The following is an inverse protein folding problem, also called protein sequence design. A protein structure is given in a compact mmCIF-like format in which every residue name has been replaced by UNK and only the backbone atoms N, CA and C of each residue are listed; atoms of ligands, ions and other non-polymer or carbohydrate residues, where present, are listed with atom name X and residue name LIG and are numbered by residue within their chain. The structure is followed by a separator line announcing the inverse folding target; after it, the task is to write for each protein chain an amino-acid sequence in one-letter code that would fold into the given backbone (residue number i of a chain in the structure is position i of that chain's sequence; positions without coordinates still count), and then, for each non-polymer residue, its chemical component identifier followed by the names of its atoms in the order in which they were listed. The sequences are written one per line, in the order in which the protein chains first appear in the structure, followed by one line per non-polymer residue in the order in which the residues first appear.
data_IF_256414724671
#
_entry.id   IF_256414724671
#
_cell.length_a   1.000
_cell.length_b   1.000
_cell.length_c   1.000
_cell.angle_alpha   90.00
_cell.angle_beta   90.00
_cell.angle_gamma   90.00
#
_symmetry.space_group_name_H-M   'P 1'
#
loop_
_entity.id
_entity.type
_entity.pdbx_description
1 polymer ?
#
# COMPACT_ATOMS: atom_id res chain seq x y z
N UNK A 1 -45.70 -0.80 14.85
CA UNK A 1 -44.63 -0.64 15.72
C UNK A 1 -43.79 -1.91 16.39
N UNK A 2 -42.69 -2.16 15.58
CA UNK A 2 -41.67 -2.82 15.75
C UNK A 2 -40.26 -2.25 15.19
N UNK A 3 -39.81 -1.86 15.88
CA UNK A 3 -38.54 -0.98 15.49
C UNK A 3 -37.64 -1.97 16.01
N UNK A 4 -37.34 -2.60 14.97
CA UNK A 4 -36.03 -3.61 14.63
C UNK A 4 -34.58 -2.57 15.30
N UNK A 5 -34.57 -2.91 15.92
CA UNK A 5 -33.27 -2.48 16.78
C UNK A 5 -31.96 -3.53 16.89
N UNK A 6 -31.82 -3.96 15.53
CA UNK A 6 -30.26 -4.78 15.57
C UNK A 6 -29.41 -4.00 14.22
N UNK A 7 -28.97 -2.73 14.95
CA UNK A 7 -27.33 -2.54 14.39
C UNK A 7 -26.20 -2.90 14.72
N UNK A 8 -26.51 -4.82 14.28
CA UNK A 8 -24.78 -5.61 14.37
C UNK A 8 -23.99 -4.83 13.15
N UNK A 9 -23.23 -5.08 14.02
CA UNK A 9 -21.52 -4.36 13.06
C UNK A 9 -21.49 -4.93 12.19
N UNK A 10 -22.13 -4.20 10.87
CA UNK A 10 -21.78 -4.94 9.58
C UNK A 10 -20.46 -5.60 9.68
N UNK A 11 -20.00 -6.50 9.23
CA UNK A 11 -18.72 -7.03 9.01
C UNK A 11 -18.12 -6.35 8.00
N UNK A 12 -17.00 -6.41 7.90
CA UNK A 12 -16.00 -5.34 6.30
C UNK A 12 -15.04 -6.85 6.33
N UNK A 13 -15.20 -7.15 4.41
CA UNK A 13 -14.07 -7.99 4.18
C UNK A 13 -13.24 -6.92 3.68
N UNK A 14 -12.05 -7.52 3.65
CA UNK A 14 -11.32 -8.34 4.47
C UNK A 14 -11.36 -7.96 5.90
N UNK A 15 -11.17 -9.00 6.87
CA UNK A 15 -11.38 -9.07 8.30
C UNK A 15 -9.60 -8.00 9.06
N UNK A 16 -9.79 -7.20 9.72
CA UNK A 16 -8.79 -6.65 10.62
C UNK A 16 -7.95 -7.76 11.19
N UNK A 17 -6.94 -8.00 10.99
CA UNK A 17 -6.36 -9.11 11.76
C UNK A 17 -5.96 -10.35 10.72
N UNK A 18 -6.69 -10.38 9.30
CA UNK A 18 -6.29 -11.72 8.98
C UNK A 18 -5.35 -11.40 8.33
N UNK A 19 -5.11 -12.72 7.39
CA UNK A 19 -3.83 -13.00 6.41
C UNK A 19 -4.59 -13.32 5.23
N UNK A 20 -4.00 -12.15 3.91
CA UNK A 20 -4.47 -12.22 3.04
C UNK A 20 -3.64 -12.69 1.47
N UNK A 21 -3.78 -12.59 0.42
CA UNK A 21 -2.89 -12.47 -0.68
C UNK A 21 -3.31 -11.05 -0.87
N UNK A 22 -2.25 -10.49 -2.25
CA UNK A 22 -2.16 -9.65 -2.68
C UNK A 22 -2.12 -10.18 -4.26
N UNK A 23 -2.41 -9.27 -5.21
CA UNK A 23 -2.61 -9.48 -6.59
C UNK A 23 -2.08 -8.68 -7.67
N UNK A 24 -0.95 -8.12 -8.34
CA UNK A 24 -1.31 -7.40 -9.31
C UNK A 24 -1.19 -7.82 -10.83
N UNK A 25 -2.36 -7.16 -11.56
CA UNK A 25 -2.62 -7.68 -12.50
C UNK A 25 -2.24 -6.47 -14.03
N UNK A 26 -1.85 -6.94 -15.29
CA UNK A 26 -1.83 -6.06 -16.12
C UNK A 26 -3.18 -6.26 -16.80
N UNK A 27 -2.85 -4.66 -17.89
CA UNK A 27 -4.59 -4.40 -18.23
C UNK A 27 -5.14 -5.48 -18.98
N UNK A 28 -4.80 -6.32 -19.36
CA UNK A 28 -5.06 -7.49 -20.10
C UNK A 28 -5.27 -8.70 -19.05
N UNK A 29 -5.44 -8.60 -18.18
CA UNK A 29 -5.73 -9.31 -16.96
C UNK A 29 -5.01 -10.44 -17.26
N UNK A 30 -3.28 -10.58 -17.74
CA UNK A 30 -2.13 -11.28 -17.12
C UNK A 30 -1.77 -11.51 -15.66
N UNK A 31 -1.32 -11.94 -15.13
CA UNK A 31 -0.95 -11.86 -12.94
C UNK A 31 0.28 -11.79 -13.78
N UNK A 32 0.65 -10.53 -13.07
CA UNK A 32 1.72 -9.85 -13.07
C UNK A 32 2.61 -10.06 -11.55
N UNK A 33 2.25 -10.16 -10.62
CA UNK A 33 2.80 -10.31 -9.60
C UNK A 33 2.11 -10.83 -8.15
N UNK A 34 2.45 -11.61 -7.20
CA UNK A 34 1.50 -12.00 -6.02
C UNK A 34 2.52 -11.89 -4.57
N UNK A 35 1.79 -11.41 -4.29
CA UNK A 35 2.49 -11.24 -2.67
C UNK A 35 1.57 -12.56 -1.98
N UNK A 36 2.16 -13.18 -1.18
CA UNK A 36 1.60 -13.96 -0.10
C UNK A 36 1.91 -13.82 1.12
N UNK A 37 0.78 -13.88 2.11
CA UNK A 37 0.70 -13.74 3.78
C UNK A 37 0.85 -12.64 4.11
N UNK A 38 0.07 -11.49 3.48
CA UNK A 38 0.20 -10.17 3.72
C UNK A 38 -1.38 -9.88 5.04
N UNK A 39 -0.38 -8.99 6.09
CA UNK A 39 -1.96 -8.77 6.99
C UNK A 39 -2.57 -7.77 6.94
N UNK A 40 -3.85 -7.97 6.84
CA UNK A 40 -5.08 -6.61 7.29
C UNK A 40 -4.52 -6.07 8.18
N UNK A 41 -4.31 -4.78 8.62
CA UNK A 41 -4.18 -4.08 10.04
C UNK A 41 -5.22 -3.02 9.77
N UNK A 42 -6.15 -2.47 8.88
CA UNK A 42 -6.96 -1.72 9.38
C UNK A 42 -8.11 -2.42 7.27
N UNK A 43 -9.32 -2.08 8.01
CA UNK A 43 -9.95 -1.99 6.33
C UNK A 43 -11.28 -0.92 7.08
N UNK A 44 -11.48 0.10 6.03
CA UNK A 44 -12.51 1.27 6.33
C UNK A 44 -13.11 1.45 5.30
N UNK A 45 -14.28 2.21 4.63
CA UNK A 45 -14.66 2.43 3.48
C UNK A 45 -14.17 3.75 2.84
N UNK A 46 -12.82 3.67 3.35
CA UNK A 46 -12.10 4.74 2.80
C UNK A 46 -10.12 3.90 1.78
N UNK A 47 -10.05 3.03 2.53
CA UNK A 47 -8.57 2.62 2.48
C UNK A 47 -8.44 0.69 2.85
N UNK A 48 -7.59 -0.08 2.63
CA UNK A 48 -7.09 -1.12 2.93
C UNK A 48 -5.50 -0.42 3.57
N UNK A 49 -5.17 -0.72 5.11
CA UNK A 49 -3.81 -0.52 5.38
C UNK A 49 -3.46 -2.00 5.37
N UNK A 50 -2.23 -2.99 5.08
CA UNK A 50 -1.50 -3.99 5.26
C UNK A 50 -0.42 -3.55 5.68
N UNK A 51 0.11 -5.04 6.55
CA UNK A 51 1.55 -5.08 6.57
C UNK A 51 2.07 -6.11 6.26
N UNK A 52 3.49 -5.97 5.60
CA UNK A 52 4.23 -7.11 5.05
C UNK A 52 5.15 -7.36 5.74
N UNK A 53 5.12 -8.39 5.83
CA UNK A 53 7.20 -8.92 6.98
C UNK A 53 7.18 -10.30 6.63
N UNK A 54 8.63 -10.38 5.92
CA UNK A 54 9.01 -11.56 5.52
C UNK A 54 8.26 -12.11 4.24
N UNK A 55 7.38 -11.43 4.03
CA UNK A 55 6.23 -11.58 2.92
C UNK A 55 6.64 -12.31 1.23
N UNK A 56 6.78 -13.75 1.18
CA UNK A 56 6.93 -14.07 -0.43
C UNK A 56 6.35 -13.39 -1.48
N UNK A 57 7.12 -13.20 -2.46
CA UNK A 57 6.86 -12.20 -4.07
C UNK A 57 7.14 -13.23 -4.75
N UNK A 58 6.13 -13.75 -5.64
CA UNK A 58 6.03 -14.41 -7.04
C UNK A 58 6.15 -13.56 -8.68
N UNK A 59 6.47 -13.59 -9.22
CA UNK A 59 6.60 -12.81 -10.51
C UNK A 59 6.44 -13.70 -11.56
N UNK A 60 6.09 -13.56 -12.77
CA UNK A 60 6.18 -14.18 -13.95
C UNK A 60 7.47 -14.75 -14.21
N UNK A 61 7.73 -16.05 -14.86
CA UNK A 61 8.96 -16.45 -15.10
C UNK A 61 9.49 -17.04 -13.61
N UNK A 62 8.91 -17.33 -12.72
CA UNK A 62 9.58 -18.30 -11.86
C UNK A 62 10.17 -17.45 -10.79
N UNK A 63 10.53 -15.99 -10.90
CA UNK A 63 11.20 -15.07 -10.35
C UNK A 63 10.58 -15.12 -8.83
N UNK A 64 11.25 -15.19 -7.65
CA UNK A 64 10.60 -15.63 -6.49
C UNK A 64 11.86 -14.50 -5.35
N UNK A 65 11.35 -13.98 -4.61
CA UNK A 65 11.87 -13.56 -3.59
C UNK A 65 10.86 -12.89 -2.76
N UNK A 66 11.74 -12.30 -1.48
CA UNK A 66 11.56 -12.05 -0.05
C UNK A 66 11.42 -10.63 0.52
N UNK A 67 10.21 -9.91 0.46
CA UNK A 67 10.62 -8.36 1.71
C UNK A 67 10.70 -9.26 3.05
N UNK A 68 11.88 -8.55 3.49
CA UNK A 68 12.71 -8.85 5.27
C UNK A 68 12.39 -7.81 5.68
N UNK A 69 11.86 -6.82 5.30
CA UNK A 69 11.46 -5.60 6.32
C UNK A 69 10.28 -5.89 6.27
N UNK A 70 9.82 -4.77 7.42
CA UNK A 70 8.42 -3.98 7.42
C UNK A 70 8.08 -3.37 6.60
N UNK A 71 7.13 -3.65 5.67
CA UNK A 71 6.15 -2.73 4.75
C UNK A 71 4.80 -1.95 4.83
N UNK A 72 4.47 -0.88 5.66
CA UNK A 72 3.00 -0.66 5.44
C UNK A 72 2.90 -0.69 3.71
N UNK A 73 1.64 -1.25 3.74
CA UNK A 73 1.10 -1.02 2.39
C UNK A 73 -0.65 0.10 2.05
N UNK A 74 -0.59 0.89 1.82
CA UNK A 74 -1.63 1.23 2.14
C UNK A 74 -2.32 1.33 0.55
N UNK A 75 -3.17 1.04 0.34
CA UNK A 75 -4.53 1.00 -0.74
C UNK A 75 -6.00 1.50 -0.41
N UNK A 76 -5.97 2.62 -0.94
CA UNK A 76 -7.20 3.80 -1.25
C UNK A 76 -8.26 2.79 -2.04
N UNK A 77 -9.50 2.75 -1.78
CA UNK A 77 -10.58 1.98 -2.13
C UNK A 77 -10.89 3.23 -3.57
N UNK A 78 -10.62 4.68 -3.31
CA UNK A 78 -11.35 5.38 -4.35
C UNK A 78 -10.10 6.16 -5.09
N UNK A 79 -9.22 5.71 -4.79
CA UNK A 79 -7.79 6.84 -5.95
C UNK A 79 -7.01 6.37 -6.67
N UNK A 80 -6.64 6.18 -7.75
CA UNK A 80 -5.95 5.35 -8.40
C UNK A 80 -4.36 5.02 -8.32
N UNK A 81 -4.32 4.72 -7.03
CA UNK A 81 -2.73 4.38 -6.93
C UNK A 81 -3.16 3.48 -5.47
N UNK A 82 -1.90 2.59 -4.89
CA UNK A 82 -1.13 2.31 -3.88
C UNK A 82 0.53 2.23 -3.19
N UNK A 83 0.62 2.67 -2.07
CA UNK A 83 1.54 3.22 -1.52
C UNK A 83 2.21 2.02 -0.58
N UNK A 84 3.76 1.49 -1.07
CA UNK A 84 4.71 0.67 -0.19
C UNK A 84 5.27 1.57 0.68
N UNK A 85 5.16 2.02 1.95
CA UNK A 85 6.18 2.53 2.83
C UNK A 85 7.54 1.26 3.23
N UNK A 86 8.70 1.13 2.83
CA UNK A 86 9.31 0.60 3.66
C UNK A 86 10.07 1.05 4.34
N UNK A 87 9.09 0.41 6.10
CA UNK A 87 9.99 1.12 7.39
C UNK A 87 11.22 1.18 7.56
N UNK A 88 12.37 1.76 7.47
CA UNK A 88 13.04 1.37 8.55
C UNK A 88 13.22 2.21 10.05
N UNK A 89 14.50 1.55 10.78
CA UNK A 89 14.98 1.58 11.93
C UNK A 89 14.80 3.34 12.20
N UNK A 90 15.39 3.76 11.37
CA UNK A 90 15.40 6.08 11.44
C UNK A 90 14.14 6.09 10.78
N UNK A 91 13.20 6.91 11.39
CA UNK A 91 11.72 7.50 10.40
C UNK A 91 12.52 8.18 9.51
N UNK A 92 13.25 8.76 9.40
CA UNK A 92 13.81 9.65 8.14
C UNK A 92 14.31 8.72 7.03
N UNK A 93 14.31 7.90 7.21
CA UNK A 93 14.82 6.55 5.75
C UNK A 93 13.63 6.24 5.54
N UNK A 94 12.56 6.29 5.53
CA UNK A 94 11.76 5.40 4.77
C UNK A 94 11.54 5.83 3.70
N UNK A 95 11.35 4.55 3.13
CA UNK A 95 10.85 4.48 1.28
C UNK A 95 9.75 4.59 0.92
N UNK A 96 9.59 5.48 -0.08
CA UNK A 96 8.19 5.30 -0.42
C UNK A 96 7.84 5.02 -1.66
N UNK A 97 7.33 3.64 -2.32
CA UNK A 97 7.06 3.12 -3.69
C UNK A 97 5.75 3.86 -4.07
N UNK A 98 5.25 4.53 -4.76
CA UNK A 98 3.82 4.68 -5.63
C UNK A 98 3.27 3.57 -6.51
N UNK A 99 2.75 2.96 -6.61
CA UNK A 99 2.30 2.10 -8.07
C UNK A 99 0.81 2.56 -7.96
N UNK A 100 0.63 3.66 -9.14
CA UNK A 100 -0.38 4.09 -10.21
C UNK A 100 -1.09 2.84 -10.45
N UNK A 101 -2.13 2.82 -9.54
CA UNK A 101 -2.94 1.64 -10.35
C UNK A 101 -4.36 1.90 -10.16
N UNK A 102 -5.17 0.55 -10.37
CA UNK A 102 -6.90 0.76 -10.59
C UNK A 102 -6.80 1.16 -9.34
N UNK A 103 -8.45 1.17 -8.71
CA UNK A 103 -8.86 0.49 -7.58
C UNK A 103 -9.05 -0.43 -7.22
N UNK A 104 -8.59 -1.29 -5.56
CA UNK A 104 -8.59 -2.46 -5.19
C UNK A 104 -10.15 -3.17 -5.38
N UNK A 105 -10.03 -4.35 -5.56
CA UNK A 105 -11.16 -4.72 -5.18
C UNK A 105 -10.69 -6.40 -4.05
N UNK A 106 -11.56 -6.89 -3.63
CA UNK A 106 -11.51 -7.92 -2.35
C UNK A 106 -12.21 -8.82 -3.00
N UNK A 107 -11.47 -10.24 -3.36
CA UNK A 107 -12.56 -11.60 -3.41
C UNK A 107 -12.08 -12.79 -3.24
N UNK A 108 -12.14 -13.88 -2.99
CA UNK A 108 -11.31 -14.96 -2.67
C UNK A 108 -10.17 -14.81 -2.10
N UNK A 109 -10.40 -14.35 -0.71
CA UNK A 109 -9.29 -13.62 -0.18
C UNK A 109 -7.74 -13.14 -0.26
N UNK A 110 -8.27 -12.19 -1.47
CA UNK A 110 -7.03 -11.86 -2.44
C UNK A 110 -7.76 -10.20 -2.75
N UNK A 111 -6.87 -9.53 -2.24
CA UNK A 111 -7.00 -8.12 -2.75
C UNK A 111 -6.34 -8.09 -4.25
N UNK A 112 -7.27 -7.62 -5.08
CA UNK A 112 -6.37 -7.38 -6.27
C UNK A 112 -6.40 -6.35 -7.22
N UNK A 113 -5.51 -5.76 -8.10
CA UNK A 113 -5.47 -4.51 -8.64
C UNK A 113 -5.11 -5.13 -9.80
N UNK A 114 -5.43 -3.38 -10.71
CA UNK A 114 -4.64 -3.72 -11.98
C UNK A 114 -3.22 -2.65 -12.01
N UNK A 115 -2.25 -2.84 -12.05
CA UNK A 115 -0.83 -2.07 -12.27
C UNK A 115 -1.24 -1.29 -13.56
N UNK A 116 -0.93 0.01 -13.44
CA UNK A 116 -0.99 1.01 -14.63
C UNK A 116 0.31 1.44 -14.72
N UNK A 117 1.39 0.73 -14.94
CA UNK A 117 2.79 1.02 -15.63
C UNK A 117 3.14 2.32 -15.13
N UNK A 118 2.89 3.05 -14.40
CA UNK A 118 3.15 4.30 -13.59
C UNK A 118 3.66 4.44 -12.35
N UNK A 119 4.70 4.90 -11.87
CA UNK A 119 5.61 4.42 -10.57
C UNK A 119 5.89 6.18 -10.17
N UNK A 120 5.79 6.26 -8.79
CA UNK A 120 6.14 7.15 -8.35
C UNK A 120 7.47 6.87 -7.07
N UNK A 121 8.64 7.41 -6.68
CA UNK A 121 9.18 7.17 -6.06
C UNK A 121 9.36 8.36 -4.79
N UNK A 122 9.65 8.25 -3.73
CA UNK A 122 9.74 9.44 -2.77
C UNK A 122 10.82 8.76 -1.59
N UNK A 123 11.80 9.32 -1.60
CA UNK A 123 13.58 9.33 -1.27
C UNK A 123 13.06 10.12 0.32
N UNK A 124 13.95 9.05 1.45
CA UNK A 124 14.42 10.64 2.60
C UNK A 124 15.42 11.79 2.05
N UNK A 125 15.82 11.72 1.33
CA UNK A 125 15.94 13.06 0.50
C UNK A 125 15.28 13.82 0.07
N UNK A 126 14.18 13.88 0.44
CA UNK A 126 12.58 15.07 -0.09
C UNK A 126 12.62 14.82 -1.52
N UNK A 127 13.58 14.27 -2.39
CA UNK A 127 13.03 13.93 -3.58
C UNK A 127 12.24 12.81 -4.25
N UNK A 128 10.82 13.50 -4.75
CA UNK A 128 9.65 12.85 -4.81
C UNK A 128 9.95 13.09 -6.68
N UNK A 129 9.97 12.11 -7.82
CA UNK A 129 10.01 11.25 -8.86
C UNK A 129 9.09 10.30 -9.44
N UNK A 130 8.72 10.96 -10.56
CA UNK A 130 7.43 10.00 -11.31
C UNK A 130 8.72 9.74 -12.28
N UNK A 131 8.15 7.70 -11.89
CA UNK A 131 9.36 7.09 -13.13
C UNK A 131 8.17 6.10 -14.00
N UNK A 132 9.11 5.56 -14.72
CA UNK A 132 8.30 4.44 -15.61
C UNK A 132 7.64 5.28 -16.20
N UNK A 133 8.02 6.39 -16.76
CA UNK A 133 6.67 6.82 -18.41
C UNK A 133 6.66 6.50 -19.40
N UNK A 134 7.96 6.28 -19.68
CA UNK A 134 8.29 5.59 -20.93
C UNK A 134 7.61 4.30 -20.97
N UNK A 135 7.90 3.19 -20.31
CA UNK A 135 7.35 1.84 -20.11
C UNK A 135 5.14 2.32 -19.96
N UNK A 136 4.53 2.94 -18.94
CA UNK A 136 3.68 3.50 -19.19
C UNK A 136 3.12 4.01 -20.92
N UNK A 137 3.82 5.22 -21.31
CA UNK A 137 3.77 5.24 -23.00
C UNK A 137 3.37 4.32 -23.65
N UNK A 138 4.84 3.18 -23.47
CA UNK A 138 4.84 1.93 -24.35
C UNK A 138 3.50 0.77 -24.09
N UNK A 139 3.23 0.70 -22.75
CA UNK A 139 2.02 -0.42 -22.74
C UNK A 139 0.65 0.55 -23.12
N UNK A 140 0.52 1.81 -22.67
CA UNK A 140 -0.94 2.46 -23.25
C UNK A 140 -1.23 2.46 -24.81
N UNK A 141 -0.52 2.23 -25.26
CA UNK A 141 -0.41 1.84 -26.86
C UNK A 141 -0.52 0.48 -27.48
N UNK A 142 0.50 -0.47 -26.23
CA UNK A 142 -0.33 -2.04 -26.99
C UNK A 142 -1.47 -2.73 -26.37
N UNK A 143 -1.76 -2.15 -25.04
CA UNK A 143 -2.79 -2.13 -23.89
C UNK A 143 -4.36 -1.62 -24.70
N UNK A 144 -3.88 -0.37 -25.34
CA UNK A 144 -4.62 0.54 -25.67
C UNK A 144 -5.56 1.12 -24.99
N UNK A 145 -5.16 2.07 -24.01
CA UNK A 145 -5.42 2.39 -22.91
C UNK A 145 -6.35 3.50 -23.39
N UNK A 146 -7.92 3.81 -22.78
CA UNK A 146 -8.98 4.52 -23.21
C UNK A 146 -8.41 5.95 -22.43
N UNK A 147 -8.62 7.16 -23.52
CA UNK A 147 -8.20 8.07 -22.89
C UNK A 147 -8.70 8.63 -21.28
N UNK A 148 -10.21 7.82 -21.02
CA UNK A 148 -10.66 8.34 -19.58
C UNK A 148 -9.77 7.74 -18.44
N UNK A 149 -9.03 6.75 -19.20
CA UNK A 149 -8.39 5.96 -18.12
C UNK A 149 -6.96 6.66 -18.12
N UNK A 150 -5.91 7.43 -19.03
CA UNK A 150 -5.33 7.83 -19.25
C UNK A 150 -5.53 9.41 -17.92
N UNK A 151 -6.65 9.74 -18.41
CA UNK A 151 -7.15 11.11 -17.74
C UNK A 151 -6.80 10.45 -16.00
N UNK A 152 -7.71 9.42 -15.58
CA UNK A 152 -7.65 8.66 -14.20
C UNK A 152 -6.32 8.66 -13.87
N UNK A 153 -5.44 8.15 -14.75
CA UNK A 153 -3.92 7.68 -14.06
C UNK A 153 -3.24 9.09 -13.57
N UNK A 154 -3.38 10.02 -14.40
CA UNK A 154 -2.60 11.73 -14.25
C UNK A 154 -3.28 12.45 -13.16
N UNK A 155 -4.51 12.19 -12.56
CA UNK A 155 -5.57 12.73 -11.52
C UNK A 155 -5.18 11.70 -10.52
N UNK A 156 -4.91 10.86 -10.69
CA UNK A 156 -4.07 9.60 -9.76
C UNK A 156 -2.74 10.21 -8.88
N UNK A 157 -1.77 10.39 -9.92
CA UNK A 157 -0.65 10.86 -10.07
C UNK A 157 -0.63 12.14 -9.43
N UNK A 158 -1.59 13.04 -9.58
CA UNK A 158 -1.30 14.47 -8.96
C UNK A 158 -2.00 14.32 -7.52
N UNK A 159 -2.84 13.47 -7.24
CA UNK A 159 -3.34 13.08 -5.66
C UNK A 159 -2.02 12.95 -4.84
N UNK A 160 -1.72 12.00 -5.76
CA UNK A 160 -0.31 11.42 -4.72
C UNK A 160 1.04 12.65 -4.42
N UNK A 161 1.09 13.51 -5.63
CA UNK A 161 1.86 15.17 -5.49
C UNK A 161 1.36 15.72 -4.49
N UNK A 162 0.70 16.04 -4.26
CA UNK A 162 -0.99 16.77 -3.63
C UNK A 162 -0.18 16.59 -1.58
N UNK A 163 -0.17 14.99 -1.67
CA UNK A 163 -0.03 14.03 -0.40
C UNK A 163 1.03 14.34 0.03
N UNK A 164 2.18 14.58 -1.06
CA UNK A 164 3.94 14.99 -0.96
C UNK A 164 3.96 16.56 -0.45
N UNK A 165 3.40 16.81 -1.20
CA UNK A 165 3.65 18.54 -1.24
C UNK A 165 2.95 19.14 0.49
N UNK A 166 1.99 18.39 0.88
CA UNK A 166 1.43 18.82 2.50
C UNK A 166 1.61 17.90 3.39
N UNK A 167 2.68 16.94 2.86
CA UNK A 167 3.46 15.89 3.81
C UNK A 167 2.21 14.80 4.67
N UNK A 168 1.08 14.91 4.03
CA UNK A 168 -0.33 14.49 4.00
C UNK A 168 -0.34 12.73 4.10
N UNK A 169 -1.24 12.48 4.49
CA UNK A 169 -1.56 10.64 4.12
C UNK A 169 -0.13 9.61 4.47
N UNK A 170 -0.17 8.89 3.80
CA UNK A 170 1.27 7.90 3.92
C UNK A 170 2.49 8.28 4.09
N UNK A 171 2.62 9.95 3.73
CA UNK A 171 3.65 10.98 4.00
C UNK A 171 3.84 11.38 4.75
N UNK A 172 2.75 11.49 6.19
CA UNK A 172 2.54 12.35 7.36
C UNK A 172 3.29 11.13 7.99
N UNK A 173 4.07 11.57 9.21
CA UNK A 173 4.90 11.22 10.05
C UNK A 173 3.82 10.17 10.78
N UNK A 174 3.04 11.08 11.62
CA UNK A 174 2.05 10.67 12.71
C UNK A 174 0.72 9.39 12.12
N UNK A 175 0.57 9.48 10.91
CA UNK A 175 -0.31 8.38 10.37
C UNK A 175 0.83 6.93 10.09
N UNK A 176 1.95 7.03 9.68
CA UNK A 176 3.20 5.91 10.02
C UNK A 176 3.13 5.43 11.16
N UNK A 177 3.04 6.20 12.07
CA UNK A 177 3.44 5.59 13.62
C UNK A 177 2.34 5.43 14.03
N UNK A 178 0.97 5.79 14.02
CA UNK A 178 -0.65 5.11 14.05
C UNK A 178 -0.52 3.29 13.79
N UNK A 179 0.28 3.27 12.30
CA UNK A 179 -0.12 2.07 11.77
C UNK A 179 1.22 1.35 12.41
N UNK A 180 1.95 1.88 12.73
CA UNK A 180 3.10 0.98 13.69
C UNK A 180 3.03 0.50 14.89
N UNK A 181 2.31 1.45 15.25
CA UNK A 181 1.86 0.98 16.94
C UNK A 181 0.76 0.43 16.78
N UNK A 182 -0.10 -0.20 15.98
CA UNK A 182 -0.97 -0.79 15.71
C UNK A 182 -0.75 -2.11 15.93
N UNK A 183 0.21 -2.39 14.71
CA UNK A 183 0.89 -3.69 14.55
C UNK A 183 1.94 -4.03 15.65
N UNK A 184 2.72 -3.02 16.37
CA UNK A 184 2.99 -3.86 17.56
C UNK A 184 1.84 -3.92 18.78
N UNK A 185 0.62 -3.67 18.70
CA UNK A 185 -0.71 -4.02 19.79
C UNK A 185 -0.64 -5.08 19.70
N UNK A 186 -0.79 -5.41 18.27
CA UNK A 186 -1.23 -7.30 18.34
C UNK A 186 0.10 -8.37 18.02
N UNK A 187 1.37 -7.97 17.95
CA UNK A 187 3.06 -8.51 18.00
C UNK A 187 3.15 -8.59 16.50
N UNK A 188 2.56 -7.75 15.57
CA UNK A 188 3.02 -8.16 14.19
C UNK A 188 4.48 -7.66 13.74
N UNK A 189 4.34 -6.30 14.33
CA UNK A 189 5.65 -5.42 14.40
C UNK A 189 6.45 -5.63 16.04
N UNK A 190 7.30 -5.78 15.68
CA UNK A 190 8.03 -5.80 17.45
C UNK A 190 8.38 -5.47 18.31
N UNK A 191 7.76 -4.77 19.27
CA UNK A 191 7.83 -4.02 20.57
C UNK A 191 8.62 -2.63 20.08
N UNK A 192 10.49 -3.59 20.07
CA UNK A 192 11.67 -2.75 19.83
C UNK A 192 11.36 -2.24 19.12
N UNK A 193 10.30 -2.17 17.63
CA UNK A 193 11.12 -1.66 16.38
C UNK A 193 10.78 -0.41 17.01
N UNK A 194 11.90 0.72 16.53
CA UNK A 194 11.70 1.96 16.27
C UNK A 194 11.56 2.78 18.32
N UNK A 195 12.04 1.43 18.86
CA UNK A 195 12.11 2.13 20.07
C UNK A 195 13.57 2.76 20.83
N UNK A 196 13.66 4.04 21.01
CA UNK A 196 14.44 5.10 21.59
C UNK A 196 15.35 4.38 22.38
N UNK A 197 16.85 4.61 21.61
CA UNK A 197 17.79 4.00 22.92
C UNK A 197 17.86 4.64 24.02
N UNK A 198 16.93 5.67 24.29
CA UNK A 198 17.96 6.93 25.29
C UNK A 198 16.78 5.83 26.78
N UNK A 199 17.69 4.93 27.57
CA UNK A 199 17.28 5.08 29.09
C UNK A 199 18.46 5.89 29.49
N UNK A 200 18.02 7.15 29.90
CA UNK A 200 19.23 7.64 30.56
C UNK A 200 20.41 7.07 31.15
N UNK A 201 21.61 7.43 31.08
CA UNK A 201 22.30 7.24 31.97
C UNK A 201 22.32 8.98 32.63
N UNK A 202 21.64 9.10 33.34
CA UNK A 202 21.51 9.64 34.63
C UNK A 202 22.65 8.99 36.46
N UNK A 203 23.89 9.42 35.77
CA UNK A 203 25.19 9.43 37.16
C UNK A 203 24.77 11.32 37.36
#
# INVERSE_FOLDING_TARGET
MIADQNSGKRISFPVEGSIIDVQAYKYDGTLYRQWNGVKVLRNTNKHYVLLMYKTRVSEQNNHNWVYRDYVLWFLPKHSMYNALILLKPSKKQNYSYINVASYPIYEDNTIKFIDLDLDIKAYPSNTVSIVDSEEFKENSKIYNYPDKLKQLVWEGTQEVMQHYERQGYFFNEEIINYYIDLGKKDCSIAKKFRASKYKKKNK
#
